data_IF_716149460819
#
_entry.id   IF_716149460819
#
_cell.length_a   1.000
_cell.length_b   1.000
_cell.length_c   1.000
_cell.angle_alpha   90.00
_cell.angle_beta   90.00
_cell.angle_gamma   90.00
#
_symmetry.space_group_name_H-M   'P 1'
#
loop_
_entity.id
_entity.type
_entity.pdbx_description
1 polymer ?
#
# COMPACT_ATOMS: atom_id res chain seq x y z
N UNK A 1 8.88 -34.77 5.63
CA UNK A 1 7.98 -33.64 4.84
C UNK A 1 8.47 -32.26 5.04
N UNK A 2 9.08 -31.73 4.69
CA UNK A 2 9.94 -30.39 4.55
C UNK A 2 8.74 -29.43 4.86
N UNK A 3 8.43 -28.99 5.71
CA UNK A 3 7.89 -27.34 5.74
C UNK A 3 9.07 -26.51 5.75
N UNK A 4 9.02 -25.29 4.89
CA UNK A 4 9.34 -24.04 4.80
C UNK A 4 8.63 -23.18 5.69
N UNK A 5 9.39 -22.88 6.94
CA UNK A 5 8.84 -21.83 7.51
C UNK A 5 9.56 -20.48 7.37
N UNK A 6 9.03 -19.81 5.95
CA UNK A 6 9.95 -18.60 5.84
C UNK A 6 9.46 -17.40 6.99
N UNK A 7 10.44 -17.10 8.10
CA UNK A 7 10.38 -15.95 8.97
C UNK A 7 10.68 -15.28 7.96
N UNK A 8 9.67 -14.06 7.76
CA UNK A 8 9.42 -12.65 7.09
C UNK A 8 10.24 -12.12 8.88
N UNK A 9 11.32 -12.28 8.97
CA UNK A 9 11.98 -11.09 9.77
C UNK A 9 11.39 -10.04 9.60
N UNK A 10 10.80 -9.05 9.92
CA UNK A 10 10.62 -7.50 10.05
C UNK A 10 12.03 -7.30 10.81
N UNK A 11 12.91 -6.52 9.65
CA UNK A 11 14.12 -5.92 10.68
C UNK A 11 13.69 -4.33 10.46
N UNK A 12 13.79 -4.39 12.35
CA UNK A 12 13.59 -2.79 12.27
C UNK A 12 14.58 -2.03 11.56
N UNK A 13 14.84 -0.68 10.94
CA UNK A 13 15.76 0.05 10.50
C UNK A 13 15.69 0.95 11.35
N UNK A 14 17.55 0.85 11.36
CA UNK A 14 17.45 1.58 12.50
C UNK A 14 17.56 3.32 11.84
N UNK A 15 17.30 4.22 12.61
CA UNK A 15 17.29 5.75 12.52
C UNK A 15 18.63 6.46 11.49
N UNK A 16 19.68 5.72 12.10
CA UNK A 16 20.82 6.07 10.84
C UNK A 16 20.44 5.38 9.53
N UNK A 17 19.96 4.04 9.14
CA UNK A 17 20.02 3.78 8.29
C UNK A 17 18.79 4.43 6.95
N UNK A 18 17.88 5.09 7.92
CA UNK A 18 16.55 6.06 7.27
C UNK A 18 17.13 7.35 7.19
N UNK A 19 18.78 8.16 7.85
CA UNK A 19 18.85 9.22 7.89
C UNK A 19 19.81 9.29 6.01
N UNK A 20 20.54 7.77 6.27
CA UNK A 20 21.62 7.57 5.25
C UNK A 20 20.89 7.35 3.94
N UNK A 21 19.46 6.70 3.88
CA UNK A 21 18.75 6.97 2.78
C UNK A 21 17.73 8.06 2.23
N UNK A 22 17.93 8.67 2.93
CA UNK A 22 17.08 10.50 2.89
C UNK A 22 17.89 11.44 2.71
N UNK A 23 19.60 10.65 2.90
CA UNK A 23 20.68 11.86 2.40
C UNK A 23 21.17 11.33 0.75
N UNK A 24 21.11 10.03 0.64
CA UNK A 24 21.18 9.48 -1.23
C UNK A 24 19.92 9.59 -1.44
N UNK A 25 18.57 10.13 -1.64
CA UNK A 25 17.62 10.56 -2.25
C UNK A 25 17.88 11.77 -2.60
N UNK A 26 17.90 12.62 -1.44
CA UNK A 26 18.62 14.37 -1.65
C UNK A 26 19.54 14.21 -2.73
N UNK A 27 20.63 13.76 -2.64
CA UNK A 27 21.66 13.56 -3.70
C UNK A 27 21.05 13.42 -5.19
N UNK A 28 20.90 11.92 -5.50
CA UNK A 28 20.03 11.95 -6.36
C UNK A 28 19.14 13.35 -6.92
N UNK A 29 18.03 13.00 -6.03
CA UNK A 29 17.24 14.47 -6.66
C UNK A 29 17.79 15.74 -7.30
N UNK A 30 19.03 16.21 -6.54
CA UNK A 30 19.51 17.37 -6.91
C UNK A 30 20.47 17.17 -8.59
N UNK A 31 21.16 15.46 -8.47
CA UNK A 31 21.58 15.46 -9.58
C UNK A 31 20.46 14.75 -11.16
N UNK A 32 19.51 14.57 -10.30
CA UNK A 32 18.37 14.77 -11.40
C UNK A 32 17.89 16.05 -11.68
N UNK A 33 18.13 17.26 -10.55
CA UNK A 33 18.01 18.42 -11.58
C UNK A 33 18.77 18.99 -12.43
N UNK A 34 20.20 18.47 -12.46
CA UNK A 34 20.89 18.63 -13.50
C UNK A 34 20.70 17.86 -15.15
N UNK A 35 20.09 16.74 -15.11
CA UNK A 35 19.56 16.33 -16.74
C UNK A 35 18.19 17.05 -16.96
N UNK A 36 18.87 18.15 -17.31
CA UNK A 36 17.23 19.13 -17.87
C UNK A 36 17.34 18.08 -19.18
N UNK A 37 16.60 17.34 -19.26
CA UNK A 37 15.69 16.49 -20.35
C UNK A 37 14.66 16.27 -20.15
N UNK A 38 14.08 16.22 -19.20
CA UNK A 38 12.70 15.55 -18.54
C UNK A 38 11.36 16.90 -19.02
N UNK A 39 11.08 16.36 -19.79
CA UNK A 39 9.95 17.48 -20.87
C UNK A 39 9.14 18.22 -19.40
N UNK A 40 8.65 19.65 -19.37
CA UNK A 40 8.02 19.76 -18.45
C UNK A 40 6.69 18.92 -18.52
N UNK A 41 5.98 18.11 -19.29
CA UNK A 41 4.95 17.58 -19.64
C UNK A 41 5.30 16.51 -18.25
N UNK A 42 6.78 15.59 -18.63
CA UNK A 42 6.91 14.39 -17.32
C UNK A 42 7.43 15.03 -15.70
N UNK A 43 7.84 16.30 -15.68
CA UNK A 43 7.90 16.93 -14.33
C UNK A 43 6.09 16.50 -14.04
N UNK A 44 5.20 17.29 -14.40
CA UNK A 44 3.88 17.55 -14.43
C UNK A 44 3.47 15.93 -14.01
N UNK A 45 3.16 14.86 -14.74
CA UNK A 45 2.75 13.54 -14.36
C UNK A 45 3.63 13.39 -13.39
N UNK A 46 5.06 13.66 -13.11
CA UNK A 46 5.48 12.91 -11.95
C UNK A 46 4.90 13.59 -10.89
N UNK A 47 4.21 14.50 -10.74
CA UNK A 47 3.79 15.16 -9.58
C UNK A 47 2.46 14.83 -9.51
N UNK A 48 1.32 14.67 -10.53
CA UNK A 48 0.71 13.85 -9.96
C UNK A 48 -0.23 12.62 -9.93
N UNK A 49 1.50 12.13 -10.41
CA UNK A 49 1.31 10.84 -9.41
C UNK A 49 1.84 10.62 -8.26
N UNK A 50 2.29 11.27 -7.51
CA UNK A 50 2.54 11.69 -6.42
C UNK A 50 1.36 12.10 -5.61
N UNK A 51 0.63 13.31 -6.17
CA UNK A 51 -0.47 13.66 -5.52
C UNK A 51 -1.52 12.43 -5.60
N UNK A 52 -1.17 11.62 -6.65
CA UNK A 52 -2.66 10.60 -6.53
C UNK A 52 -1.90 9.65 -5.11
N UNK A 53 -0.77 9.39 -4.74
CA UNK A 53 -0.16 8.61 -3.88
C UNK A 53 -0.48 9.08 -2.61
N UNK A 54 -0.57 10.73 -2.25
CA UNK A 54 -1.01 11.16 -1.35
C UNK A 54 -2.33 10.94 -0.96
N UNK A 55 -3.08 11.04 -1.55
CA UNK A 55 -4.68 10.79 -1.46
C UNK A 55 -5.10 9.31 -0.52
N UNK A 56 -4.58 9.30 0.68
CA UNK A 56 -5.44 8.00 1.46
C UNK A 56 -6.65 8.04 0.85
N UNK A 57 -6.98 7.25 0.16
CA UNK A 57 -8.66 6.60 -0.27
C UNK A 57 -9.01 6.14 0.99
N UNK A 58 -10.04 6.86 1.45
CA UNK A 58 -10.60 6.22 2.47
C UNK A 58 -12.41 5.40 2.04
N UNK A 59 -12.94 4.78 2.46
CA UNK A 59 -13.74 3.93 2.12
C UNK A 59 -14.47 2.73 3.55
N UNK A 60 -15.34 2.14 3.52
CA UNK A 60 -15.91 1.21 4.31
C UNK A 60 -15.84 -0.50 3.99
N UNK A 61 -16.04 -0.74 5.21
CA UNK A 61 -16.38 -2.12 4.08
C UNK A 61 -18.20 -2.78 4.11
N UNK A 62 -18.52 -2.75 3.10
CA UNK A 62 -19.87 -3.29 2.34
C UNK A 62 -20.46 -4.75 2.89
N UNK A 63 -21.58 -5.13 4.13
CA UNK A 63 -21.69 -6.70 4.60
C UNK A 63 -22.36 -7.14 3.54
N UNK A 64 -22.32 -8.12 2.43
CA UNK A 64 -22.62 -8.83 1.04
C UNK A 64 -23.60 -9.49 1.66
N UNK A 65 -23.42 -10.35 2.85
CA UNK A 65 -24.38 -11.26 3.51
C UNK A 65 -24.17 -13.12 2.99
N UNK A 66 -23.02 -13.05 2.35
CA UNK A 66 -22.65 -13.97 2.01
C UNK A 66 -21.23 -14.44 3.23
N UNK A 67 -21.18 -15.80 3.05
CA UNK A 67 -20.39 -16.40 4.36
C UNK A 67 -19.45 -17.80 3.88
N UNK A 68 -18.13 -17.67 4.47
CA UNK A 68 -17.57 -19.27 4.43
C UNK A 68 -17.87 -19.93 5.81
N UNK A 69 -18.29 -21.06 5.06
CA UNK A 69 -18.93 -21.97 6.69
C UNK A 69 -17.77 -23.02 6.72
N UNK A 70 -16.79 -22.58 7.87
CA UNK A 70 -15.95 -24.01 7.98
C UNK A 70 -16.21 -24.76 8.92
N UNK A 71 -15.60 -26.23 9.20
CA UNK A 71 -15.60 -26.75 10.44
C UNK A 71 -15.40 -26.47 12.07
N UNK A 72 -15.36 -25.17 12.09
CA UNK A 72 -15.14 -24.02 13.34
C UNK A 72 -15.89 -22.91 13.27
N UNK A 73 -16.88 -22.51 12.70
CA UNK A 73 -17.39 -21.18 12.46
C UNK A 73 -18.02 -20.75 11.12
N UNK A 74 -18.12 -19.54 11.11
CA UNK A 74 -18.64 -19.26 9.91
C UNK A 74 -18.23 -17.84 9.72
N UNK A 75 -17.17 -17.19 8.60
CA UNK A 75 -16.70 -15.86 8.09
C UNK A 75 -17.68 -14.89 7.17
N UNK A 76 -18.08 -13.96 7.19
CA UNK A 76 -18.70 -13.26 6.89
C UNK A 76 -17.79 -12.62 5.36
N UNK A 77 -18.41 -12.58 3.91
CA UNK A 77 -17.48 -12.00 3.36
C UNK A 77 -17.57 -10.32 3.09
N UNK A 78 -17.03 -9.72 2.96
CA UNK A 78 -17.09 -8.25 3.07
C UNK A 78 -16.66 -7.75 2.18
N UNK A 79 -17.28 -6.40 1.10
CA UNK A 79 -16.92 -5.79 -0.24
C UNK A 79 -16.18 -4.70 0.22
N UNK A 80 -15.12 -4.07 -0.47
CA UNK A 80 -14.81 -2.85 -0.04
C UNK A 80 -15.08 -1.85 -0.99
N UNK A 81 -16.15 -0.67 -0.39
CA UNK A 81 -17.07 0.29 -1.27
C UNK A 81 -15.88 1.19 -2.23
N UNK A 82 -14.54 1.20 -1.98
CA UNK A 82 -14.12 2.00 -3.20
C UNK A 82 -13.33 1.44 -4.33
N UNK A 83 -13.14 -0.30 -3.98
CA UNK A 83 -12.74 -1.06 -5.01
C UNK A 83 -13.86 -2.22 -5.98
N UNK A 84 -14.87 -2.43 -4.72
CA UNK A 84 -15.71 -3.67 -5.04
C UNK A 84 -15.66 -4.96 -5.03
N UNK A 85 -14.53 -5.18 -4.51
CA UNK A 85 -13.47 -6.62 -4.14
C UNK A 85 -14.15 -6.90 -3.17
N UNK A 86 -14.31 -8.66 -2.94
CA UNK A 86 -14.38 -9.49 -1.47
C UNK A 86 -13.28 -9.23 -1.02
N UNK A 87 -13.32 -9.76 0.12
CA UNK A 87 -12.56 -9.54 1.04
C UNK A 87 -12.99 -10.81 2.52
N UNK A 88 -12.03 -11.88 3.03
CA UNK A 88 -12.88 -12.42 4.14
C UNK A 88 -12.24 -12.03 5.11
N UNK A 89 -11.61 -10.96 5.37
CA UNK A 89 -11.33 -9.90 6.87
C UNK A 89 -11.45 -8.91 6.38
N UNK A 90 -11.97 -8.16 7.71
CA UNK A 90 -12.27 -6.87 7.84
C UNK A 90 -11.28 -6.26 9.24
N UNK A 91 -10.36 -5.38 8.04
CA UNK A 91 -9.56 -4.81 8.73
C UNK A 91 -9.10 -3.15 8.45
N UNK A 92 -8.38 -2.31 8.98
CA UNK A 92 -8.34 -1.07 8.99
C UNK A 92 -7.88 -0.50 7.20
N UNK A 93 -7.49 -1.27 6.23
CA UNK A 93 -7.25 -1.09 4.77
C UNK A 93 -7.46 -2.18 3.88
N UNK A 94 -8.27 -1.81 3.26
CA UNK A 94 -8.10 -2.72 1.73
C UNK A 94 -7.20 -3.45 1.32
N UNK A 95 -6.79 -4.68 1.19
CA UNK A 95 -5.72 -5.64 0.81
C UNK A 95 -5.83 -5.21 -0.49
N UNK A 96 -6.63 -4.73 -1.23
CA UNK A 96 -6.81 -4.40 -2.88
C UNK A 96 -6.23 -3.30 -3.32
N UNK A 97 -7.34 -2.47 -2.75
CA UNK A 97 -6.64 -0.73 -3.24
C UNK A 97 -6.06 -0.33 -2.13
N UNK A 98 -5.58 -0.46 -0.94
CA UNK A 98 -4.91 0.13 -0.05
C UNK A 98 -5.25 1.59 0.49
N UNK A 99 -7.42 1.15 0.69
CA UNK A 99 -7.96 2.10 0.86
C UNK A 99 -7.93 2.14 2.41
N UNK A 100 -7.88 3.33 2.92
CA UNK A 100 -8.08 2.61 4.93
C UNK A 100 -9.94 2.87 5.10
N UNK A 101 -10.15 2.20 6.24
CA UNK A 101 -11.35 1.63 6.37
C UNK A 101 -11.74 2.51 7.79
N UNK A 102 -12.94 2.86 7.18
CA UNK A 102 -13.80 3.72 8.64
C UNK A 102 -14.94 2.76 9.46
#
# INVERSE_FOLDING_TARGET
MKYCKNYCEEKEISTSELNEAQSTLYYIAENMKMEKSISEEGYRNFQKAIEALEQEKTGHWIMTGDYYAGAYGNIDYVECSCCHKDSLEEGDYCPNCGAKMD
#
